data_IF_739561025861
#
_entry.id   IF_739561025861
#
_cell.length_a   1.000
_cell.length_b   1.000
_cell.length_c   1.000
_cell.angle_alpha   90.00
_cell.angle_beta   90.00
_cell.angle_gamma   90.00
#
_symmetry.space_group_name_H-M   'P 1'
#
loop_
_entity.id
_entity.type
_entity.pdbx_description
1 polymer ?
#
# COMPACT_ATOMS: atom_id res chain seq x y z
N UNK A 1 -13.83 -16.95 5.27
CA UNK A 1 -14.38 -16.27 5.71
C UNK A 1 -14.27 -15.57 7.44
N UNK A 2 -14.59 -16.23 8.27
CA UNK A 2 -14.28 -16.21 9.81
C UNK A 2 -13.12 -15.46 9.84
N UNK A 3 -11.82 -15.59 9.23
CA UNK A 3 -10.69 -14.86 9.65
C UNK A 3 -10.60 -13.47 9.04
N UNK A 4 -11.59 -12.90 8.10
CA UNK A 4 -11.47 -12.15 7.44
C UNK A 4 -12.68 -11.04 8.11
N UNK A 5 -13.49 -11.33 8.96
CA UNK A 5 -14.40 -10.90 9.61
C UNK A 5 -13.61 -10.29 10.92
N UNK A 6 -12.76 -10.96 11.92
CA UNK A 6 -12.34 -10.94 12.76
C UNK A 6 -11.13 -9.68 12.70
N UNK A 7 -10.61 -10.12 11.26
CA UNK A 7 -9.61 -8.84 11.17
C UNK A 7 -10.06 -7.56 10.84
N UNK A 8 -11.49 -7.55 10.29
CA UNK A 8 -12.20 -6.62 10.18
C UNK A 8 -12.58 -5.82 11.78
N UNK A 9 -13.08 -6.68 12.09
CA UNK A 9 -12.97 -6.22 13.82
C UNK A 9 -11.74 -5.52 14.80
N UNK A 10 -10.76 -6.33 14.02
CA UNK A 10 -9.50 -5.85 14.81
C UNK A 10 -9.28 -4.57 14.80
N UNK A 11 -9.29 -4.48 12.93
CA UNK A 11 -8.90 -3.06 12.42
C UNK A 11 -9.99 -1.84 12.58
N UNK A 12 -11.35 -2.32 13.51
CA UNK A 12 -12.13 -1.53 13.81
C UNK A 12 -11.90 -0.88 14.73
N UNK A 13 -11.73 -1.95 15.99
CA UNK A 13 -11.09 -1.46 17.16
C UNK A 13 -9.83 -0.79 17.42
N UNK A 14 -9.14 -0.90 16.22
CA UNK A 14 -7.43 -0.16 16.30
C UNK A 14 -7.95 1.44 15.69
N UNK A 15 -8.99 1.33 14.77
CA UNK A 15 -9.19 2.74 14.14
C UNK A 15 -9.83 3.71 15.38
N UNK A 16 -10.26 3.25 16.21
CA UNK A 16 -11.25 3.28 17.53
C UNK A 16 -10.77 3.86 18.18
N UNK A 17 -9.49 3.47 19.03
CA UNK A 17 -8.45 3.65 19.70
C UNK A 17 -7.36 4.91 19.33
N UNK A 18 -7.25 4.86 18.23
CA UNK A 18 -6.24 5.60 17.07
C UNK A 18 -7.47 7.22 17.30
N UNK A 19 -8.17 7.49 16.68
CA UNK A 19 -9.65 8.28 17.36
C UNK A 19 -9.76 8.62 18.55
N UNK A 20 -9.50 7.66 19.70
CA UNK A 20 -9.82 8.50 20.79
C UNK A 20 -8.62 9.43 21.24
N UNK A 21 -7.45 8.48 21.11
CA UNK A 21 -5.66 9.30 21.28
C UNK A 21 -5.64 10.08 20.52
N UNK A 22 -6.16 10.78 19.55
CA UNK A 22 -6.15 12.21 18.07
C UNK A 22 -7.32 13.03 18.78
N UNK A 23 -8.17 12.39 19.07
CA UNK A 23 -9.30 13.43 19.80
C UNK A 23 -8.38 14.25 20.70
N UNK A 24 -7.97 13.65 21.62
CA UNK A 24 -7.83 13.56 22.81
C UNK A 24 -5.96 14.80 22.55
N UNK A 25 -5.98 14.32 21.60
CA UNK A 25 -4.24 15.21 21.32
C UNK A 25 -4.66 16.50 20.75
N UNK A 26 -6.33 16.50 19.64
CA UNK A 26 -6.11 17.61 19.17
C UNK A 26 -6.69 18.69 20.02
N UNK A 27 -7.74 18.26 21.27
CA UNK A 27 -8.07 18.85 22.52
C UNK A 27 -7.13 19.37 22.99
N UNK A 28 -6.14 18.97 23.15
CA UNK A 28 -4.83 19.54 23.97
C UNK A 28 -4.15 20.59 23.59
N UNK A 29 -4.05 20.15 21.82
CA UNK A 29 -3.75 21.07 21.05
C UNK A 29 -4.12 22.97 21.09
N UNK A 30 -5.53 22.44 20.88
CA UNK A 30 -6.79 23.67 21.05
C UNK A 30 -6.71 24.18 22.85
N UNK A 31 -6.16 23.45 23.79
CA UNK A 31 -6.14 23.97 24.90
C UNK A 31 -5.07 24.87 24.96
N UNK A 32 -3.70 24.20 24.18
CA UNK A 32 -2.98 24.98 24.58
C UNK A 32 -2.96 26.73 23.75
N UNK A 33 -3.64 26.09 22.07
CA UNK A 33 -3.61 27.74 21.43
C UNK A 33 -4.89 28.89 22.17
N UNK A 34 -5.73 28.00 23.08
CA UNK A 34 -6.43 29.19 23.79
C UNK A 34 -6.10 30.13 24.89
N UNK A 35 -4.46 29.15 25.56
CA UNK A 35 -3.73 29.87 26.75
C UNK A 35 -2.95 31.02 25.85
N UNK A 36 -2.62 31.69 24.50
CA UNK A 36 -2.20 32.30 23.86
C UNK A 36 -2.39 32.84 23.13
N UNK A 37 -3.77 33.14 22.73
CA UNK A 37 -4.97 33.62 22.03
C UNK A 37 -6.67 33.80 22.07
N UNK A 38 -6.88 35.18 22.29
CA UNK A 38 -8.26 35.56 22.83
C UNK A 38 -9.42 35.37 21.35
N UNK A 39 -9.55 34.15 20.85
CA UNK A 39 -10.14 33.91 19.90
C UNK A 39 -11.38 33.51 20.58
N UNK A 40 -12.45 34.16 19.94
CA UNK A 40 -14.08 33.62 20.54
C UNK A 40 -14.79 32.25 20.16
N UNK A 41 -14.21 31.65 18.78
CA UNK A 41 -14.19 30.05 18.76
C UNK A 41 -13.40 29.23 19.46
N UNK A 42 -12.37 29.52 19.83
CA UNK A 42 -11.52 28.60 20.97
C UNK A 42 -12.65 28.74 22.31
N UNK A 43 -12.76 29.93 22.64
CA UNK A 43 -13.15 30.16 23.65
C UNK A 43 -14.35 29.14 24.39
N UNK A 44 -15.25 29.04 23.02
CA UNK A 44 -16.22 28.35 23.22
C UNK A 44 -16.14 26.73 23.27
N UNK A 45 -15.45 25.96 22.87
CA UNK A 45 -14.47 24.82 22.40
C UNK A 45 -13.91 24.40 24.29
N UNK A 46 -13.16 25.48 24.66
CA UNK A 46 -12.33 25.24 25.90
C UNK A 46 -13.51 25.52 26.78
N UNK A 47 -15.49 25.69 26.71
CA UNK A 47 -16.14 25.74 27.69
C UNK A 47 -16.80 24.28 27.39
N UNK A 48 -17.08 23.78 26.29
CA UNK A 48 -17.37 22.67 26.01
C UNK A 48 -16.58 21.52 25.56
N UNK A 49 -15.10 21.40 26.65
CA UNK A 49 -14.31 20.45 26.44
C UNK A 49 -14.76 19.36 25.77
N UNK A 50 -15.49 18.43 26.94
CA UNK A 50 -15.85 16.98 26.15
C UNK A 50 -16.71 16.80 25.40
N UNK A 51 -17.94 17.54 24.60
CA UNK A 51 -18.81 17.52 23.69
C UNK A 51 -17.71 17.83 22.36
N UNK A 52 -16.87 18.59 22.37
CA UNK A 52 -15.36 18.89 21.52
C UNK A 52 -14.76 17.48 20.90
N UNK A 53 -14.66 16.88 22.18
CA UNK A 53 -13.86 15.72 21.92
C UNK A 53 -14.90 14.43 21.90
N UNK A 54 -15.87 14.31 22.15
CA UNK A 54 -17.02 13.63 21.78
C UNK A 54 -16.92 13.51 20.31
N UNK A 55 -17.02 15.00 19.74
CA UNK A 55 -17.56 15.79 18.25
C UNK A 55 -16.54 15.03 17.23
N UNK A 56 -15.06 15.01 18.12
CA UNK A 56 -14.15 14.94 16.76
C UNK A 56 -13.81 13.21 16.97
N UNK A 57 -14.08 12.34 17.28
CA UNK A 57 -13.96 10.83 17.51
C UNK A 57 -14.71 10.32 16.20
N UNK A 58 -16.07 10.34 16.08
CA UNK A 58 -16.60 9.76 14.77
C UNK A 58 -16.13 10.41 13.47
N UNK A 59 -15.42 11.67 13.12
CA UNK A 59 -14.95 12.11 11.99
C UNK A 59 -13.64 11.75 11.97
N UNK A 60 -13.04 11.76 13.04
CA UNK A 60 -11.60 11.01 13.31
C UNK A 60 -11.72 9.58 12.70
N UNK A 61 -12.64 8.98 12.99
CA UNK A 61 -12.72 7.33 12.77
C UNK A 61 -12.58 6.88 11.38
N UNK A 62 -14.08 8.07 10.78
CA UNK A 62 -14.13 8.24 9.43
C UNK A 62 -13.01 7.84 8.94
N UNK A 63 -12.36 8.95 8.84
CA UNK A 63 -11.50 9.53 7.74
C UNK A 63 -10.09 8.21 7.83
N UNK A 64 -9.99 7.79 9.60
CA UNK A 64 -9.08 6.84 9.49
C UNK A 64 -9.33 5.20 8.96
N UNK A 65 -10.58 5.43 8.67
CA UNK A 65 -11.06 3.99 7.66
C UNK A 65 -10.77 3.80 6.17
N UNK A 66 -11.19 5.34 6.44
CA UNK A 66 -10.94 5.61 4.78
C UNK A 66 -9.86 5.60 4.39
N UNK A 67 -8.36 5.81 5.34
CA UNK A 67 -7.66 5.92 5.06
C UNK A 67 -6.87 4.66 4.93
N UNK A 68 -7.79 3.27 5.69
CA UNK A 68 -7.07 2.08 5.94
C UNK A 68 -7.67 1.35 4.91
N UNK A 69 -8.68 1.73 3.93
CA UNK A 69 -9.10 1.23 3.00
C UNK A 69 -8.01 2.01 1.52
N UNK A 70 -7.20 2.82 1.79
CA UNK A 70 -6.35 3.56 0.59
C UNK A 70 -5.24 2.60 0.08
N UNK A 71 -5.05 2.94 -1.36
CA UNK A 71 -4.16 2.58 -2.06
C UNK A 71 -2.91 2.22 -0.97
N UNK A 72 -2.47 3.79 -0.56
CA UNK A 72 -0.78 3.60 0.27
C UNK A 72 -0.92 2.75 1.60
N UNK A 73 -1.81 1.77 2.22
CA UNK A 73 -2.03 0.69 2.79
C UNK A 73 -0.65 -0.02 2.86
N UNK A 74 -0.15 -0.35 3.98
CA UNK A 74 0.60 -1.94 4.40
C UNK A 74 -0.12 -2.59 5.50
N UNK A 75 -0.61 -3.90 4.12
CA UNK A 75 -2.03 -4.39 5.72
C UNK A 75 -1.89 -5.14 6.61
N UNK A 76 -0.29 -5.38 6.82
CA UNK A 76 0.57 -5.77 7.96
C UNK A 76 -0.10 -6.83 9.03
N UNK A 77 -1.43 -7.40 8.98
CA UNK A 77 -1.84 -8.26 9.45
C UNK A 77 -2.75 -8.88 8.97
N UNK A 78 -2.60 -9.51 8.06
CA UNK A 78 -3.10 -10.94 7.00
C UNK A 78 -1.82 -11.79 6.30
N UNK A 79 -2.29 -12.48 5.65
CA UNK A 79 -1.34 -13.84 4.53
C UNK A 79 -0.59 -12.97 3.77
N UNK A 80 -0.78 -11.68 3.13
CA UNK A 80 -0.16 -11.09 2.29
C UNK A 80 0.31 -9.84 2.37
N UNK A 81 1.73 -9.52 1.99
CA UNK A 81 2.44 -8.42 2.12
C UNK A 81 1.94 -7.21 0.56
N UNK A 82 2.36 -6.03 0.48
CA UNK A 82 1.91 -5.60 -1.02
C UNK A 82 2.27 -4.51 -0.94
N UNK A 83 3.14 -3.68 -2.32
CA UNK A 83 3.74 -3.07 -2.75
C UNK A 83 3.10 -1.97 -3.39
N UNK A 84 2.22 -1.02 -3.09
CA UNK A 84 2.33 0.08 -4.86
C UNK A 84 3.08 0.20 -5.46
N UNK A 85 2.73 0.27 -6.97
CA UNK A 85 3.76 0.28 -7.99
C UNK A 85 3.40 1.39 -8.95
N UNK A 86 2.28 1.89 -8.70
CA UNK A 86 1.75 3.08 -9.30
C UNK A 86 0.19 2.17 -10.02
N UNK A 87 0.03 3.47 -9.99
CA UNK A 87 -1.81 3.30 -11.14
C UNK A 87 -2.37 2.34 -10.57
N UNK A 88 -2.71 2.19 -9.29
CA UNK A 88 -3.89 1.80 -8.65
C UNK A 88 -3.11 0.33 -8.54
N UNK A 89 -1.88 -0.04 -9.13
CA UNK A 89 -1.16 -1.51 -9.13
C UNK A 89 -0.43 -1.66 -7.78
N UNK A 90 -0.20 -3.13 -7.43
CA UNK A 90 0.52 -3.28 -6.36
C UNK A 90 1.18 -4.86 -6.93
N UNK A 91 2.30 -4.98 -6.10
CA UNK A 91 2.60 -6.72 -6.25
C UNK A 91 2.65 -6.82 -5.22
N UNK A 92 2.53 -8.28 -4.77
CA UNK A 92 1.77 -8.68 -3.33
C UNK A 92 3.60 -10.35 -3.44
N UNK A 93 2.67 -10.70 -1.88
CA UNK A 93 4.11 -11.44 -1.65
C UNK A 93 3.26 -12.13 -0.43
N UNK A 94 2.63 -13.55 -0.92
CA UNK A 94 2.03 -14.07 0.21
C UNK A 94 3.03 -14.96 1.64
N UNK A 95 2.82 -15.35 2.60
CA UNK A 95 3.07 -16.38 3.77
C UNK A 95 3.52 -17.74 2.67
N UNK A 96 4.70 -17.55 2.33
CA UNK A 96 5.98 -18.66 1.34
C UNK A 96 6.82 -18.01 0.39
N UNK A 97 6.72 -16.59 0.32
CA UNK A 97 7.74 -16.06 -0.09
C UNK A 97 8.00 -15.84 -1.72
N UNK A 98 6.59 -16.28 -1.88
CA UNK A 98 5.77 -16.53 -3.75
C UNK A 98 5.48 -14.70 -3.70
N UNK A 99 6.25 -14.14 -5.16
CA UNK A 99 5.91 -13.01 -5.31
C UNK A 99 4.74 -13.10 -6.45
N UNK A 100 3.74 -12.06 -6.35
CA UNK A 100 2.66 -11.97 -7.56
C UNK A 100 2.35 -10.99 -8.66
N UNK A 101 2.00 -10.65 -9.45
CA UNK A 101 1.62 -9.16 -9.58
C UNK A 101 0.05 -9.48 -10.46
N UNK A 102 -1.07 -8.89 -10.76
CA UNK A 102 -2.40 -8.57 -10.86
C UNK A 102 -2.57 -7.88 -12.09
N UNK A 103 -2.65 -7.99 -13.70
CA UNK A 103 -2.84 -6.79 -14.52
C UNK A 103 -4.29 -6.11 -13.95
N UNK A 104 -5.14 -7.47 -13.75
CA UNK A 104 -6.37 -6.82 -13.55
C UNK A 104 -6.66 -7.17 -12.53
N UNK A 105 -6.99 -6.55 -11.03
CA UNK A 105 -7.21 -6.92 -9.80
C UNK A 105 -8.49 -7.42 -9.55
N UNK A 106 -9.83 -6.94 -10.57
CA UNK A 106 -10.91 -6.69 -10.79
C UNK A 106 -11.50 -8.38 -11.74
N UNK A 107 -10.42 -8.83 -11.98
CA UNK A 107 -10.88 -10.13 -12.91
C UNK A 107 -11.01 -11.35 -12.55
N UNK A 108 -12.04 -12.37 -12.34
CA UNK A 108 -12.47 -13.30 -11.61
C UNK A 108 -11.77 -14.54 -12.01
N UNK A 109 -10.77 -14.44 -13.41
CA UNK A 109 -9.67 -15.69 -13.67
C UNK A 109 -8.00 -15.00 -13.90
N UNK A 110 -7.22 -14.41 -13.12
CA UNK A 110 -6.56 -13.87 -13.08
C UNK A 110 -5.30 -14.42 -13.65
N UNK A 111 -4.99 -13.91 -14.94
CA UNK A 111 -3.30 -14.36 -15.33
C UNK A 111 -2.53 -13.44 -14.28
N UNK A 112 -2.61 -14.37 -13.42
CA UNK A 112 -1.32 -14.26 -12.65
C UNK A 112 0.04 -14.72 -12.53
N UNK A 113 0.87 -13.43 -12.92
CA UNK A 113 2.28 -12.91 -13.24
C UNK A 113 2.84 -13.84 -11.70
N UNK A 114 3.18 -14.89 -11.16
CA UNK A 114 4.26 -15.40 -10.56
C UNK A 114 5.29 -14.99 -10.78
N UNK A 115 6.12 -13.88 -10.11
CA UNK A 115 7.29 -12.83 -10.32
C UNK A 115 8.01 -12.85 -9.18
N UNK A 116 9.80 -13.07 -10.23
CA UNK A 116 11.09 -13.16 -9.26
C UNK A 116 11.71 -11.82 -8.80
N UNK A 117 12.47 -11.01 -9.46
CA UNK A 117 13.18 -10.04 -9.15
C UNK A 117 12.41 -9.25 -9.98
N UNK A 118 12.01 -7.93 -9.87
CA UNK A 118 11.12 -7.11 -10.69
C UNK A 118 12.06 -5.76 -10.27
N UNK A 119 11.72 -4.86 -11.00
CA UNK A 119 12.01 -2.68 -10.79
C UNK A 119 10.96 -2.66 -11.70
N UNK A 120 10.89 -0.92 -11.20
CA UNK A 120 9.69 -0.29 -11.62
C UNK A 120 10.23 1.01 -12.41
N UNK A 121 10.36 1.36 -13.34
CA UNK A 121 10.64 2.53 -13.97
C UNK A 121 9.86 3.02 -14.92
N UNK A 122 10.13 4.26 -15.12
CA UNK A 122 8.44 4.65 -16.44
C UNK A 122 7.42 4.54 -16.51
N UNK A 123 6.83 4.47 -15.46
CA UNK A 123 5.82 3.85 -15.45
C UNK A 123 5.37 2.41 -16.10
N UNK A 124 6.49 1.95 -15.82
CA UNK A 124 6.04 0.21 -16.86
C UNK A 124 7.09 -0.91 -14.96
N UNK A 125 6.30 -1.92 -14.58
CA UNK A 125 6.73 -3.09 -13.89
C UNK A 125 7.64 -3.92 -15.25
N UNK A 126 8.95 -3.96 -14.99
CA UNK A 126 9.98 -4.69 -15.46
C UNK A 126 10.08 -6.11 -14.59
N UNK A 127 9.84 -7.38 -15.10
CA UNK A 127 9.63 -8.55 -14.48
C UNK A 127 10.38 -9.61 -14.37
N UNK A 128 10.92 -10.66 -13.68
CA UNK A 128 11.47 -11.83 -14.09
C UNK A 128 10.22 -12.87 -13.62
N UNK A 129 9.96 -13.56 -14.59
CA UNK A 129 8.67 -14.99 -14.69
C UNK A 129 8.87 -15.74 -14.24
N UNK A 130 8.14 -16.01 -13.09
CA UNK A 130 8.60 -17.49 -12.67
C UNK A 130 7.80 -18.73 -12.83
N UNK A 131 8.62 -19.67 -13.55
CA UNK A 131 7.90 -20.94 -13.91
C UNK A 131 7.92 -22.00 -13.20
N UNK A 132 7.19 -21.63 -11.74
CA UNK A 132 6.88 -23.11 -11.00
C UNK A 132 5.84 -23.42 -10.95
N UNK A 133 4.60 -23.62 -11.78
CA UNK A 133 3.53 -23.86 -12.15
C UNK A 133 3.12 -24.72 -13.56
N UNK A 134 2.11 -25.49 -14.05
CA UNK A 134 1.86 -26.19 -14.85
C UNK A 134 0.44 -25.01 -15.95
N UNK A 135 0.79 -23.74 -15.56
CA UNK A 135 -0.13 -22.76 -15.61
C UNK A 135 0.62 -21.70 -16.35
N UNK A 136 2.30 -21.65 -15.64
CA UNK A 136 2.88 -20.70 -15.89
C UNK A 136 3.14 -20.28 -17.52
N UNK A 137 3.07 -18.86 -17.64
CA UNK A 137 3.54 -18.32 -19.54
C UNK A 137 4.57 -19.09 -19.85
N UNK A 138 5.07 -19.06 -21.18
CA UNK A 138 6.16 -19.21 -22.14
C UNK A 138 7.07 -18.48 -21.97
N UNK A 139 7.41 -17.27 -21.11
CA UNK A 139 8.29 -16.28 -21.24
C UNK A 139 8.85 -16.27 -20.07
N UNK A 140 10.27 -15.44 -19.70
CA UNK A 140 11.21 -15.53 -18.98
C UNK A 140 11.04 -13.90 -18.09
N UNK A 141 10.67 -13.38 -19.15
CA UNK A 141 10.56 -11.77 -18.50
C UNK A 141 8.80 -11.01 -19.01
N UNK A 142 8.33 -10.33 -18.27
CA UNK A 142 7.38 -9.53 -18.72
C UNK A 142 7.59 -7.98 -18.48
N UNK A 143 7.62 -7.18 -19.35
CA UNK A 143 7.33 -5.44 -19.34
C UNK A 143 5.61 -5.22 -19.30
N UNK A 144 5.08 -4.85 -18.07
CA UNK A 144 4.00 -4.29 -18.33
C UNK A 144 4.02 -2.82 -17.58
N UNK A 145 3.08 -2.23 -18.87
CA UNK A 145 2.94 -0.83 -18.75
C UNK A 145 1.70 -0.06 -17.70
N UNK A 146 1.90 -0.05 -16.70
CA UNK A 146 1.21 0.40 -15.61
C UNK A 146 -0.10 1.54 -16.26
N UNK A 147 0.47 2.03 -16.94
CA UNK A 147 -0.74 3.57 -17.71
C UNK A 147 -1.32 2.87 -18.55
N UNK A 148 -1.03 2.12 -19.59
CA UNK A 148 -2.00 1.91 -20.72
C UNK A 148 -2.61 0.41 -20.19
N UNK A 149 -1.96 -0.28 -19.37
CA UNK A 149 -2.80 -1.18 -18.95
C UNK A 149 -2.34 -2.79 -20.11
N UNK A 150 -1.06 -3.14 -20.79
CA UNK A 150 -0.56 -3.90 -21.66
C UNK A 150 0.85 -4.56 -20.94
N UNK A 151 0.75 -5.60 -21.45
CA UNK A 151 2.05 -6.58 -21.34
C UNK A 151 2.77 -6.77 -22.29
N UNK A 152 4.11 -6.63 -22.22
CA UNK A 152 4.32 -7.24 -23.63
C UNK A 152 5.61 -8.69 -23.08
N UNK A 153 5.52 -9.75 -23.19
CA UNK A 153 6.41 -10.99 -22.73
C UNK A 153 7.27 -11.12 -23.69
N UNK A 154 8.22 -11.56 -22.83
CA UNK A 154 9.84 -11.61 -23.25
C UNK A 154 9.97 -13.25 -22.95
N UNK A 155 10.19 -13.87 -24.34
CA UNK A 155 10.90 -15.15 -24.34
C UNK A 155 11.60 -15.32 -23.24
N UNK A 156 13.23 -15.13 -23.60
CA UNK A 156 14.76 -14.92 -22.95
C UNK A 156 15.43 -13.53 -22.68
N UNK A 157 15.85 -13.70 -21.47
CA UNK A 157 17.22 -12.41 -20.85
C UNK A 157 17.46 -11.52 -22.00
N UNK A 158 17.98 -12.43 -23.84
CA UNK A 158 18.86 -11.31 -24.51
C UNK A 158 17.57 -10.91 -24.95
N UNK A 159 16.41 -11.47 -25.11
CA UNK A 159 15.40 -10.65 -25.98
C UNK A 159 15.04 -9.29 -25.24
N UNK A 160 14.81 -9.38 -23.50
CA UNK A 160 14.77 -8.38 -22.54
C UNK A 160 15.50 -7.53 -23.11
N UNK A 161 17.19 -7.66 -22.96
CA UNK A 161 18.15 -6.85 -22.85
C UNK A 161 17.83 -5.81 -24.04
N UNK A 162 17.58 -6.46 -25.33
CA UNK A 162 17.63 -5.62 -26.30
C UNK A 162 16.02 -4.34 -26.31
N UNK A 163 15.08 -4.85 -25.80
CA UNK A 163 14.22 -4.25 -25.71
C UNK A 163 14.30 -3.20 -24.78
N UNK A 164 14.75 -3.79 -23.32
CA UNK A 164 15.19 -2.38 -22.94
C UNK A 164 16.29 -1.13 -22.91
N UNK A 165 17.02 -1.73 -23.83
CA UNK A 165 18.19 -1.22 -24.27
C UNK A 165 17.39 -0.24 -25.01
N UNK A 166 16.21 -0.42 -26.44
CA UNK A 166 15.97 0.39 -27.11
C UNK A 166 14.72 1.71 -26.60
N UNK A 167 14.01 0.79 -25.45
CA UNK A 167 13.46 1.75 -24.42
C UNK A 167 13.41 2.42 -23.90
N UNK A 168 15.03 2.24 -23.48
CA UNK A 168 16.00 2.77 -22.41
C UNK A 168 14.96 2.27 -20.96
N UNK A 169 14.88 1.12 -20.75
CA UNK A 169 14.47 0.75 -19.41
C UNK A 169 15.99 -0.33 -18.58
N UNK A 170 15.65 -0.40 -17.09
CA UNK A 170 16.63 -1.04 -16.35
C UNK A 170 16.78 -2.45 -16.91
N UNK A 171 18.20 -2.59 -16.73
CA UNK A 171 18.79 -4.04 -17.29
C UNK A 171 18.24 -5.20 -15.94
N UNK A 172 18.03 -6.85 -16.47
CA UNK A 172 17.72 -7.54 -15.52
C UNK A 172 18.96 -7.57 -14.00
N UNK A 173 20.25 -7.08 -14.47
CA UNK A 173 20.75 -6.75 -13.23
C UNK A 173 20.66 -5.51 -12.19
N UNK A 174 19.77 -4.65 -12.57
CA UNK A 174 18.90 -3.45 -11.93
C UNK A 174 17.78 -4.29 -11.09
N UNK A 175 17.25 -5.47 -11.37
CA UNK A 175 16.32 -5.85 -10.68
C UNK A 175 16.45 -6.43 -9.02
N UNK A 176 15.72 -6.48 -8.21
CA UNK A 176 16.03 -6.58 -6.82
C UNK A 176 14.12 -7.38 -6.75
N UNK A 177 14.47 -8.45 -5.49
CA UNK A 177 13.51 -8.98 -5.11
C UNK A 177 12.61 -8.39 -4.14
N UNK A 178 11.64 -8.44 -3.90
CA UNK A 178 10.54 -8.36 -3.40
C UNK A 178 10.79 -7.68 -1.65
N UNK A 179 11.63 -8.57 -0.93
CA UNK A 179 12.24 -7.85 0.46
C UNK A 179 13.13 -6.85 0.28
N UNK A 180 13.68 -6.06 -1.06
CA UNK A 180 14.64 -5.29 -1.35
C UNK A 180 13.75 -4.36 -1.43
N UNK A 181 12.24 -4.21 -2.19
CA UNK A 181 11.36 -3.01 -2.38
C UNK A 181 10.63 -2.45 -1.10
N UNK A 182 10.29 -4.16 -0.79
CA UNK A 182 9.72 -3.50 0.69
C UNK A 182 10.10 -3.12 1.60
N UNK A 183 11.37 -3.52 1.79
CA UNK A 183 12.07 -2.64 2.71
C UNK A 183 12.41 -1.53 2.35
N UNK A 184 12.50 -0.51 1.21
CA UNK A 184 12.57 0.30 0.65
C UNK A 184 11.09 1.20 0.93
N UNK A 185 10.30 0.42 0.47
CA UNK A 185 8.60 1.01 0.57
C UNK A 185 8.44 1.15 2.16
N UNK A 186 8.95 -0.23 3.56
CA UNK A 186 9.25 0.29 4.50
C UNK A 186 10.09 1.33 5.13
N UNK A 187 10.51 1.98 4.58
CA UNK A 187 12.12 2.52 5.40
C UNK A 187 11.02 4.02 5.67
N UNK A 188 10.33 4.27 4.85
CA UNK A 188 8.92 5.61 5.45
C UNK A 188 8.76 5.56 6.89
N UNK A 189 9.00 6.37 7.63
CA UNK A 189 8.89 6.66 9.16
C UNK A 189 8.06 5.94 9.71
N UNK A 190 8.79 4.86 10.69
CA UNK A 190 8.28 3.70 11.43
C UNK A 190 6.88 4.27 12.44
N UNK A 191 7.37 5.87 12.67
CA UNK A 191 5.86 6.51 12.90
C UNK A 191 4.40 6.57 12.38
N UNK A 192 4.26 6.16 10.74
CA UNK A 192 3.52 6.15 9.98
C UNK A 192 2.45 5.25 10.16
N UNK A 193 3.92 3.84 10.56
CA UNK A 193 3.12 2.31 11.06
C UNK A 193 2.15 1.92 12.01
N UNK A 194 2.47 3.29 13.31
CA UNK A 194 2.27 3.62 14.25
C UNK A 194 0.41 4.51 14.42
N UNK A 195 1.07 5.74 13.74
CA UNK A 195 0.07 6.30 14.10
C UNK A 195 -0.95 6.59 12.73
N UNK A 196 -1.04 5.84 11.63
CA UNK A 196 -1.72 5.67 10.74
C UNK A 196 -2.40 4.01 10.16
N UNK A 197 -4.01 4.13 10.70
CA UNK A 197 -4.11 2.48 10.79
C UNK A 197 -3.76 2.28 9.00
#
# INVERSE_FOLDING_TARGET
>A
MIVAYFELIVTLIHCLLLSLLYSGILLLVVLLIAKTTRLSFISGITTRKLYFWCFCIPILFVILILYRFSYERDNGLGETVMIPIGYKQHVFCSDGGMVYFYPDPDAYDPEDFDIGKFTISKNKLCAEVIRDYHNSPYYDFVVYDLKEKTSTPLNTIKDYTQYAQVNNLPLPEDFNDFSYHYKKFRTKPKWKVWLLP
#
